data_IF_710298030041
#
_entry.id   IF_710298030041
#
_cell.length_a   1.000
_cell.length_b   1.000
_cell.length_c   1.000
_cell.angle_alpha   90.00
_cell.angle_beta   90.00
_cell.angle_gamma   90.00
#
_symmetry.space_group_name_H-M   'P 1'
#
loop_
_entity.id
_entity.type
_entity.pdbx_description
1 polymer ?
#
# COMPACT_ATOMS: atom_id res chain seq x y z
N UNK A 1 0.78 23.67 -57.93
CA UNK A 1 0.87 22.10 -58.13
C UNK A 1 2.12 21.78 -57.43
N UNK A 2 2.01 21.34 -55.89
CA UNK A 2 2.85 21.06 -54.65
C UNK A 2 1.89 19.85 -54.64
N UNK A 3 3.12 18.93 -54.65
CA UNK A 3 2.89 17.29 -54.62
C UNK A 3 1.85 16.99 -53.24
N UNK A 4 0.63 16.38 -53.42
CA UNK A 4 -0.16 16.14 -51.78
C UNK A 4 0.42 14.59 -51.23
N UNK A 5 1.64 14.19 -51.50
CA UNK A 5 2.03 12.66 -50.73
C UNK A 5 3.09 12.51 -50.13
N UNK A 6 3.23 13.60 -48.57
CA UNK A 6 3.91 13.60 -47.63
C UNK A 6 3.18 12.59 -47.21
N UNK A 7 3.52 10.83 -46.89
CA UNK A 7 3.03 10.35 -45.66
C UNK A 7 3.47 10.66 -44.45
N UNK A 8 4.51 11.36 -43.94
CA UNK A 8 5.25 11.39 -42.64
C UNK A 8 4.56 13.00 -41.50
N UNK A 9 3.16 12.68 -42.06
CA UNK A 9 1.93 13.25 -41.38
C UNK A 9 2.68 12.57 -39.61
N UNK A 10 2.61 13.13 -38.47
CA UNK A 10 2.59 12.41 -37.35
C UNK A 10 0.90 11.90 -37.02
N UNK A 11 1.29 10.60 -37.49
CA UNK A 11 -0.13 9.91 -37.21
C UNK A 11 0.05 9.65 -35.69
N UNK A 12 -1.25 10.10 -35.08
CA UNK A 12 -1.19 9.43 -33.67
C UNK A 12 -1.77 7.77 -33.90
N UNK A 13 -0.39 7.09 -33.85
CA UNK A 13 -0.23 5.73 -33.32
C UNK A 13 -1.51 5.73 -32.37
N UNK A 14 -2.58 4.82 -32.28
CA UNK A 14 -3.16 4.79 -31.24
C UNK A 14 -2.27 3.74 -30.37
N UNK A 15 -1.89 4.16 -29.37
CA UNK A 15 -1.30 3.19 -28.32
C UNK A 15 -1.43 2.21 -28.43
N UNK A 16 -0.87 1.30 -29.20
CA UNK A 16 -1.30 -0.50 -28.99
C UNK A 16 -1.24 -1.02 -28.01
N UNK A 17 -2.45 -1.38 -27.47
CA UNK A 17 -3.09 -1.58 -26.23
C UNK A 17 -1.98 -2.30 -24.88
N UNK A 18 -1.58 -1.23 -23.72
CA UNK A 18 -0.61 -1.97 -23.34
C UNK A 18 -1.31 -3.07 -22.59
N UNK A 19 -0.51 -4.06 -22.17
CA UNK A 19 -0.49 -4.91 -20.67
C UNK A 19 -0.55 -4.56 -20.23
N UNK A 20 -1.34 -3.20 -19.39
CA UNK A 20 -1.40 -2.61 -18.97
C UNK A 20 -1.06 -2.65 -17.17
N UNK A 21 -1.83 -3.75 -16.68
CA UNK A 21 -2.00 -4.45 -15.50
C UNK A 21 -0.65 -4.14 -14.56
N UNK A 22 0.28 -5.14 -14.58
CA UNK A 22 1.12 -5.91 -13.90
C UNK A 22 2.37 -4.35 -14.06
N UNK A 23 2.73 -4.22 -14.63
CA UNK A 23 3.50 -3.08 -14.89
C UNK A 23 2.80 -2.03 -14.37
N UNK A 24 1.78 -1.62 -14.14
CA UNK A 24 1.29 -0.46 -13.60
C UNK A 24 1.12 -1.12 -11.34
N UNK A 25 0.88 -1.91 -11.30
CA UNK A 25 0.89 -2.94 -10.00
C UNK A 25 2.75 -2.28 -9.56
N UNK A 26 3.37 -3.17 -10.62
CA UNK A 26 4.98 -2.86 -9.86
C UNK A 26 5.64 -1.65 -9.48
N UNK A 27 5.00 -0.70 -10.38
CA UNK A 27 5.96 0.66 -10.39
C UNK A 27 4.97 1.32 -8.94
N UNK A 28 3.60 1.20 -9.17
CA UNK A 28 3.11 1.30 -7.45
C UNK A 28 3.49 0.77 -6.39
N UNK A 29 4.00 -0.37 -6.58
CA UNK A 29 4.43 -0.80 -5.49
C UNK A 29 6.29 -0.58 -5.01
N UNK A 30 6.74 -0.10 -5.87
CA UNK A 30 7.95 0.96 -6.19
C UNK A 30 7.97 1.80 -5.40
N UNK A 31 7.01 2.97 -5.98
CA UNK A 31 6.19 4.57 -5.38
C UNK A 31 5.78 4.04 -4.19
N UNK A 32 5.43 3.21 -3.38
CA UNK A 32 5.11 3.17 -2.32
C UNK A 32 6.39 2.81 -1.62
N UNK A 33 6.94 1.56 -2.03
CA UNK A 33 8.09 1.86 -1.10
C UNK A 33 8.93 2.84 -0.88
N UNK A 34 9.28 3.67 -1.92
CA UNK A 34 9.89 4.99 -1.68
C UNK A 34 8.79 5.96 -1.23
N UNK A 35 7.70 5.83 -1.11
CA UNK A 35 7.03 6.89 -0.19
C UNK A 35 6.71 6.60 0.88
N UNK A 36 7.00 5.56 1.64
CA UNK A 36 7.34 5.09 3.12
C UNK A 36 8.75 5.35 3.24
N UNK A 37 9.88 5.53 2.70
CA UNK A 37 11.39 5.61 2.78
C UNK A 37 12.00 3.97 3.38
N UNK A 38 11.09 2.66 3.26
CA UNK A 38 11.41 1.30 3.12
C UNK A 38 11.24 1.65 4.34
N UNK A 39 10.27 1.75 4.78
CA UNK A 39 9.61 2.06 6.21
C UNK A 39 8.42 1.23 6.66
N UNK A 40 8.48 0.41 7.69
CA UNK A 40 7.40 -0.44 7.79
C UNK A 40 6.28 0.88 9.13
N UNK A 41 4.81 1.11 8.51
CA UNK A 41 4.15 1.95 9.06
C UNK A 41 3.78 1.74 10.27
N UNK A 42 4.00 0.45 10.78
CA UNK A 42 3.72 -0.07 12.13
C UNK A 42 4.60 0.23 12.94
N UNK A 43 5.71 -0.82 12.64
CA UNK A 43 7.03 -0.85 13.83
C UNK A 43 7.98 -0.06 13.52
N UNK A 44 7.63 1.06 12.70
CA UNK A 44 8.88 1.79 12.07
C UNK A 44 10.39 1.51 12.42
N UNK A 45 10.42 -0.16 11.75
CA UNK A 45 11.79 -0.11 11.18
C UNK A 45 11.65 0.27 9.74
N UNK A 46 13.23 0.29 9.50
CA UNK A 46 13.24 0.97 8.35
C UNK A 46 14.51 0.19 7.58
N UNK A 47 14.26 -0.09 6.36
CA UNK A 47 15.39 -0.91 5.54
C UNK A 47 16.58 -0.60 3.91
N UNK A 48 17.17 -1.07 3.94
CA UNK A 48 17.82 -0.62 2.72
C UNK A 48 17.00 -0.45 1.36
N UNK A 49 17.29 -0.12 0.76
CA UNK A 49 16.36 -0.41 -1.06
C UNK A 49 17.09 -1.62 -1.32
N UNK A 50 16.65 -2.61 -1.94
CA UNK A 50 16.87 -3.81 -2.67
C UNK A 50 17.01 -3.45 -4.41
N UNK A 51 17.52 -4.29 -4.82
CA UNK A 51 17.55 -4.52 -6.46
C UNK A 51 16.62 -4.88 -7.32
N UNK A 52 15.74 -6.01 -6.13
CA UNK A 52 15.12 -6.19 -6.66
C UNK A 52 13.57 -5.60 -6.67
N UNK A 53 12.56 -5.70 -7.60
CA UNK A 53 11.45 -5.20 -7.63
C UNK A 53 10.32 -5.29 -6.44
N UNK A 54 10.73 -6.53 -6.11
CA UNK A 54 10.01 -6.90 -4.66
C UNK A 54 11.06 -6.74 -3.44
N UNK A 55 10.43 -6.20 -2.03
CA UNK A 55 11.41 -6.39 -1.24
C UNK A 55 10.88 -7.48 0.19
N UNK A 56 11.89 -7.95 0.19
CA UNK A 56 12.41 -9.45 1.05
C UNK A 56 11.50 -9.32 2.16
N UNK A 57 11.44 -8.14 2.95
CA UNK A 57 10.83 -7.66 4.09
C UNK A 57 9.66 -7.01 4.46
N UNK A 58 9.40 -6.32 3.41
CA UNK A 58 8.54 -5.55 3.09
C UNK A 58 7.33 -5.82 2.18
N UNK A 59 6.30 -5.55 2.71
CA UNK A 59 4.98 -5.48 1.45
C UNK A 59 4.21 -4.51 1.32
N UNK A 60 3.71 -4.04 -0.08
CA UNK A 60 2.70 -2.97 0.22
C UNK A 60 1.35 -3.60 0.39
N UNK A 61 0.47 -3.39 1.07
CA UNK A 61 -0.73 -3.87 1.61
C UNK A 61 -1.81 -2.88 1.32
N UNK A 62 -3.09 -2.98 0.60
CA UNK A 62 -3.88 -2.28 0.67
C UNK A 62 -4.78 -2.48 1.79
N UNK A 63 -5.35 -0.84 2.09
CA UNK A 63 -5.84 -0.86 3.30
C UNK A 63 -7.59 -1.68 2.85
N UNK A 64 -7.99 -0.96 1.54
CA UNK A 64 -9.54 -1.20 1.61
C UNK A 64 -8.99 -2.34 0.34
N UNK A 65 -9.27 -3.52 0.20
CA UNK A 65 -8.73 -4.64 -0.87
C UNK A 65 -9.39 -4.30 -2.15
N UNK A 66 -8.94 -4.87 -3.08
CA UNK A 66 -9.38 -4.49 -4.43
C UNK A 66 -10.74 -5.30 -4.92
N UNK A 67 -10.85 -6.53 -4.07
CA UNK A 67 -11.94 -7.51 -4.08
C UNK A 67 -12.98 -7.26 -3.35
N UNK A 68 -12.70 -6.24 -2.84
CA UNK A 68 -14.62 -5.03 -1.76
C UNK A 68 -14.47 -3.94 -2.59
N UNK A 69 -13.70 -3.56 -3.45
CA UNK A 69 -13.97 -2.29 -4.80
C UNK A 69 -12.92 -1.34 -4.02
N UNK A 70 -11.85 -1.65 -3.57
CA UNK A 70 -10.53 -0.94 -3.15
C UNK A 70 -9.69 -0.06 -4.57
N UNK A 71 -9.39 1.10 -4.14
CA UNK A 71 -8.76 1.93 -5.66
C UNK A 71 -7.32 1.64 -5.33
N UNK A 72 -6.56 1.44 -6.43
CA UNK A 72 -4.67 1.57 -6.80
C UNK A 72 -4.32 2.99 -6.28
N UNK A 73 -4.15 3.28 -5.06
CA UNK A 73 -3.96 4.79 -4.81
C UNK A 73 -3.46 4.73 -3.72
N UNK A 74 -1.94 5.41 -3.46
CA UNK A 74 -0.82 5.71 -2.32
C UNK A 74 -1.45 5.60 -1.07
N UNK A 75 -2.63 6.94 -0.90
CA UNK A 75 -3.90 6.87 0.71
C UNK A 75 -4.44 5.32 0.82
N UNK A 76 -4.29 4.48 -0.07
CA UNK A 76 -5.09 3.35 0.11
C UNK A 76 -3.71 2.30 0.62
N UNK A 77 -2.67 2.41 0.60
CA UNK A 77 -1.59 1.79 1.14
C UNK A 77 -0.44 1.47 2.13
N UNK A 78 -0.32 0.63 2.91
CA UNK A 78 0.31 0.91 3.74
C UNK A 78 1.65 -0.31 3.27
N UNK A 79 3.43 0.42 3.65
CA UNK A 79 4.27 -0.47 3.62
C UNK A 79 4.56 -1.00 5.38
N UNK A 80 4.12 -2.70 5.19
CA UNK A 80 3.97 -3.54 6.50
C UNK A 80 5.40 -4.39 6.63
N UNK A 81 5.90 -4.75 6.99
CA UNK A 81 6.71 -5.73 7.38
C UNK A 81 6.00 -7.42 7.25
N UNK A 82 6.22 -8.33 6.32
CA UNK A 82 5.33 -9.10 5.90
C UNK A 82 4.99 -9.95 6.79
N UNK A 83 5.24 -10.22 7.98
CA UNK A 83 4.47 -10.93 8.67
C UNK A 83 3.30 -10.13 9.63
N UNK A 84 3.40 -8.54 9.81
CA UNK A 84 2.88 -7.62 9.80
C UNK A 84 1.62 -7.29 8.93
N UNK A 85 2.15 -7.43 7.55
CA UNK A 85 1.55 -7.53 6.13
C UNK A 85 0.30 -8.46 6.64
N UNK A 86 0.86 -9.44 6.65
CA UNK A 86 -0.36 -10.87 7.30
C UNK A 86 -1.60 -10.79 7.88
N UNK A 87 -0.99 -10.09 9.34
CA UNK A 87 -1.54 -9.84 10.29
C UNK A 87 -2.79 -8.20 9.91
N UNK A 88 -2.39 -7.51 9.36
CA UNK A 88 -3.31 -6.92 8.72
C UNK A 88 -4.11 -7.18 7.69
N UNK A 89 -4.18 -7.75 6.84
CA UNK A 89 -4.54 -8.15 5.90
C UNK A 89 -5.80 -9.36 6.42
N UNK A 90 -5.70 -9.88 7.50
CA UNK A 90 -6.29 -10.66 8.13
C UNK A 90 -7.50 -9.85 9.31
N UNK A 91 -7.16 -8.50 9.50
CA UNK A 91 -7.74 -7.75 10.18
C UNK A 91 -7.78 -8.22 11.99
N UNK A 92 -6.33 -8.11 12.02
CA UNK A 92 -5.65 -8.60 13.50
C UNK A 92 -5.39 -7.13 13.76
N UNK A 93 -4.61 -6.80 13.04
CA UNK A 93 -4.38 -5.16 13.25
C UNK A 93 -4.95 -4.08 12.67
N UNK A 94 -5.18 -3.00 12.88
CA UNK A 94 -6.13 -1.84 12.63
C UNK A 94 -6.04 -0.37 12.55
N UNK A 95 -5.88 0.66 12.28
CA UNK A 95 -5.76 1.98 12.54
C UNK A 95 -6.76 3.35 12.38
N UNK A 96 -6.69 3.62 13.61
CA UNK A 96 -7.93 4.98 13.42
C UNK A 96 -7.83 5.70 12.20
N UNK A 97 -8.44 6.70 12.18
CA UNK A 97 -8.10 8.10 11.19
C UNK A 97 -7.37 8.99 11.42
N UNK A 98 -7.25 8.92 12.59
CA UNK A 98 -5.68 9.60 13.20
C UNK A 98 -4.53 8.53 13.15
N UNK A 99 -4.33 7.70 12.79
CA UNK A 99 -3.37 7.06 12.31
C UNK A 99 -2.83 5.80 13.31
N UNK A 100 -3.68 5.97 14.63
CA UNK A 100 -2.86 5.33 15.76
C UNK A 100 -3.57 3.87 15.44
N UNK A 101 -2.34 2.95 15.95
CA UNK A 101 -2.72 1.50 15.70
C UNK A 101 -3.59 0.86 16.60
N UNK A 102 -4.32 0.30 16.27
CA UNK A 102 -5.84 -0.56 17.28
C UNK A 102 -4.73 -2.19 16.72
N UNK A 103 -5.09 -2.85 17.92
CA UNK A 103 -5.42 -4.46 18.12
C UNK A 103 -5.95 -4.53 18.73
N UNK A 104 -7.45 -5.25 18.06
CA UNK A 104 -8.22 -5.68 18.64
C UNK A 104 -8.26 -6.96 19.29
N UNK A 105 -7.20 -7.76 19.00
CA UNK A 105 -7.35 -9.25 19.65
C UNK A 105 -5.56 -9.24 20.26
N UNK A 106 -5.02 -8.88 21.18
CA UNK A 106 -3.28 -9.01 20.80
C UNK A 106 -3.48 -10.54 21.09
N UNK A 107 -4.00 -11.13 21.94
CA UNK A 107 -3.34 -12.82 21.90
C UNK A 107 -3.65 -13.62 20.11
N UNK A 108 -4.06 -12.80 19.45
CA UNK A 108 -4.56 -13.40 17.96
C UNK A 108 -3.48 -13.31 17.53
N UNK A 109 -1.89 -12.26 17.41
CA UNK A 109 -0.65 -12.33 16.98
C UNK A 109 -0.01 -13.35 17.43
N UNK A 110 0.98 -13.76 16.46
CA UNK A 110 2.54 -14.34 17.11
C UNK A 110 3.18 -13.31 18.00
N UNK A 111 4.33 -14.10 18.80
CA UNK A 111 4.98 -13.35 19.96
C UNK A 111 5.80 -12.91 18.50
N UNK A 112 6.43 -12.90 17.63
CA UNK A 112 6.97 -11.45 16.42
C UNK A 112 6.37 -10.75 16.69
N UNK A 113 5.37 -11.10 15.89
CA UNK A 113 4.71 -10.26 15.23
C UNK A 113 4.04 -8.76 16.74
N UNK A 114 3.66 -9.39 18.08
CA UNK A 114 3.31 -8.81 19.08
C UNK A 114 4.85 -7.85 19.44
N UNK A 115 5.79 -8.45 19.45
CA UNK A 115 7.11 -7.73 19.95
C UNK A 115 7.79 -6.83 18.93
N UNK A 116 6.73 -6.65 17.61
CA UNK A 116 6.86 -5.15 16.72
C UNK A 116 5.86 -4.12 16.64
N UNK A 117 4.66 -4.54 17.20
CA UNK A 117 3.86 -3.71 17.72
C UNK A 117 3.73 -2.79 18.94
N UNK A 118 3.63 -1.43 18.98
CA UNK A 118 3.30 -0.57 20.27
C UNK A 118 1.82 -0.41 20.13
N UNK A 119 0.97 -0.79 20.71
CA UNK A 119 -0.60 -0.40 20.43
C UNK A 119 -0.59 1.03 20.99
N UNK A 120 -1.18 1.75 20.26
CA UNK A 120 -1.86 3.23 20.18
C UNK A 120 -0.56 4.14 19.72
N UNK A 121 0.74 3.54 19.44
CA UNK A 121 1.42 4.42 18.41
C UNK A 121 0.92 4.95 17.25
N UNK A 122 1.35 6.44 16.60
CA UNK A 122 0.98 6.27 15.66
C UNK A 122 1.90 6.27 14.12
N UNK A 123 1.06 5.58 13.23
CA UNK A 123 1.58 4.79 12.31
C UNK A 123 2.72 6.32 11.42
N UNK A 124 3.96 5.44 11.08
CA UNK A 124 4.73 6.08 10.50
C UNK A 124 4.46 6.26 9.42
N UNK A 125 3.89 7.22 8.32
CA UNK A 125 3.12 7.60 7.69
C UNK A 125 4.16 8.51 7.09
N UNK A 126 3.60 8.34 5.26
CA UNK A 126 4.60 9.38 4.35
C UNK A 126 4.94 10.84 4.51
N UNK A 127 6.51 11.66 4.81
CA UNK A 127 6.43 12.99 4.89
C UNK A 127 5.71 13.69 4.07
N UNK A 128 5.02 13.72 2.77
CA UNK A 128 4.34 14.49 1.91
C UNK A 128 2.76 13.84 2.51
N UNK A 129 1.92 15.05 2.81
CA UNK A 129 0.58 14.62 2.94
C UNK A 129 -0.19 13.86 2.04
N UNK A 130 -0.32 14.17 0.67
CA UNK A 130 -1.29 13.52 0.00
C UNK A 130 -0.79 12.18 -0.57
N UNK A 131 0.59 11.44 0.27
CA UNK A 131 0.73 9.94 0.43
C UNK A 131 0.19 9.62 1.74
N UNK A 132 0.06 10.50 2.28
CA UNK A 132 -0.68 9.87 3.73
C UNK A 132 -1.95 9.01 3.47
N UNK A 133 -2.16 7.82 4.35
CA UNK A 133 -3.47 6.86 4.50
C UNK A 133 -4.55 7.43 4.61
N UNK A 134 -5.10 7.33 3.24
CA UNK A 134 -6.54 8.55 3.62
C UNK A 134 -8.09 7.45 4.73
N UNK A 135 -8.57 8.29 5.47
CA UNK A 135 -9.39 7.95 6.63
C UNK A 135 -10.47 6.69 6.26
N UNK A 136 -11.57 7.66 4.73
CA UNK A 136 -12.21 6.87 4.05
C UNK A 136 -11.56 4.89 4.34
N UNK A 137 -10.46 5.21 4.09
CA UNK A 137 -9.72 3.38 3.60
C UNK A 137 -9.61 2.79 5.09
N UNK A 138 -8.92 3.60 6.06
CA UNK A 138 -8.92 3.39 7.45
C UNK A 138 -10.44 2.66 8.39
N UNK A 139 -11.44 3.73 8.03
CA UNK A 139 -12.73 3.51 8.05
C UNK A 139 -13.36 2.33 8.02
N UNK A 140 -12.77 1.73 6.58
CA UNK A 140 -13.40 0.55 5.68
C UNK A 140 -13.19 -0.45 6.41
N UNK A 141 -11.15 -0.57 6.48
CA UNK A 141 -10.88 -1.64 7.07
C UNK A 141 -11.16 -1.99 8.72
N UNK A 142 -11.49 -0.67 9.32
CA UNK A 142 -12.25 -0.82 10.56
C UNK A 142 -13.69 -1.43 10.47
N UNK A 143 -13.93 -1.34 9.97
CA UNK A 143 -15.52 -1.57 9.60
C UNK A 143 -15.96 -2.59 9.39
N UNK A 144 -15.12 -3.26 8.40
CA UNK A 144 -15.88 -4.49 7.23
C UNK A 144 -14.59 -5.81 7.94
N UNK A 145 -12.98 -5.56 7.69
CA UNK A 145 -12.25 -6.26 7.84
C UNK A 145 -11.42 -6.83 9.41
N UNK A 146 -11.51 -5.78 10.39
CA UNK A 146 -10.97 -5.67 11.62
C UNK A 146 -11.91 -6.39 12.42
N UNK A 147 -11.46 -7.69 12.86
CA UNK A 147 -11.80 -8.68 13.93
C UNK A 147 -11.89 -8.31 15.18
N UNK A 148 -13.02 -7.50 15.73
CA UNK A 148 -13.39 -7.19 17.55
C UNK A 148 -14.21 -8.10 17.98
N UNK A 149 -14.67 -8.73 17.39
CA UNK A 149 -15.55 -9.94 18.08
C UNK A 149 -15.91 -10.87 18.17
N UNK A 150 -15.23 -11.48 16.88
CA UNK A 150 -15.23 -13.06 16.08
C UNK A 150 -14.43 -14.12 16.55
#
# INVERSE_FOLDING_TARGET
>A
MIDENDPEGFGERPLAGFTHSLDNHLAFYRFALSAYNYRCAISGLQFSPEAEILHQRLDVVPIHPRELDGTLEIGNALVLESGLAAAFAKGLIAATDDWHVLVPRPEALTEEERALIVPGRVLFVPEQPMFRPLAKNLQFHRLTIARYHR
#
